data_IF_710993007926
#
_entry.id   IF_710993007926
#
_cell.length_a   1.000
_cell.length_b   1.000
_cell.length_c   1.000
_cell.angle_alpha   90.00
_cell.angle_beta   90.00
_cell.angle_gamma   90.00
#
_symmetry.space_group_name_H-M   'P 1'
#
loop_
_entity.id
_entity.type
_entity.pdbx_description
1 polymer ?
#
# COMPACT_ATOMS: atom_id res chain seq x y z
N UNK A 1 -37.68 -34.90 -33.26
CA UNK A 1 -36.93 -35.79 -32.18
C UNK A 1 -35.04 -35.14 -32.93
N UNK A 2 -34.72 -34.64 -31.45
CA UNK A 2 -33.02 -34.04 -31.42
C UNK A 2 -32.33 -33.61 -32.14
N UNK A 3 -31.32 -32.51 -32.21
CA UNK A 3 -30.89 -32.02 -30.70
C UNK A 3 -30.78 -30.10 -30.59
N UNK A 4 -31.15 -30.12 -29.63
CA UNK A 4 -30.29 -29.11 -29.22
C UNK A 4 -28.89 -29.02 -29.11
N UNK A 5 -28.20 -28.14 -29.86
CA UNK A 5 -26.95 -27.93 -29.69
C UNK A 5 -26.74 -26.64 -29.08
N UNK A 6 -26.74 -26.77 -27.66
CA UNK A 6 -26.46 -25.48 -26.57
C UNK A 6 -24.98 -25.29 -26.98
N UNK A 7 -24.36 -24.75 -27.08
CA UNK A 7 -22.94 -24.74 -27.48
C UNK A 7 -22.74 -23.77 -25.89
N UNK A 8 -21.91 -24.49 -25.20
CA UNK A 8 -21.58 -24.24 -24.02
C UNK A 8 -20.20 -22.89 -24.12
N UNK A 9 -21.21 -21.81 -23.58
CA UNK A 9 -20.66 -20.71 -23.24
C UNK A 9 -19.58 -20.71 -21.63
N UNK A 10 -18.29 -21.87 -21.87
CA UNK A 10 -17.54 -21.79 -21.34
C UNK A 10 -16.65 -20.45 -21.62
N UNK A 11 -16.88 -19.84 -20.97
CA UNK A 11 -16.08 -18.18 -20.66
C UNK A 11 -15.51 -18.67 -18.77
N UNK A 12 -14.79 -19.81 -19.00
CA UNK A 12 -13.65 -19.84 -17.81
C UNK A 12 -12.98 -18.65 -17.76
N UNK A 13 -13.40 -17.09 -17.29
CA UNK A 13 -12.80 -15.58 -16.25
C UNK A 13 -11.92 -16.70 -15.62
N UNK A 14 -10.72 -16.03 -16.09
CA UNK A 14 -9.18 -16.65 -15.76
C UNK A 14 -9.32 -15.62 -14.17
N UNK A 15 -9.49 -16.53 -13.28
CA UNK A 15 -9.52 -15.68 -11.61
C UNK A 15 -7.83 -15.41 -11.36
N UNK A 16 -7.85 -13.65 -12.28
CA UNK A 16 -6.93 -13.61 -11.54
C UNK A 16 -6.90 -13.14 -9.96
N UNK A 17 -6.59 -13.71 -9.29
CA UNK A 17 -6.54 -13.80 -7.50
C UNK A 17 -5.56 -12.44 -7.47
N UNK A 18 -6.53 -11.72 -7.83
CA UNK A 18 -5.53 -10.00 -7.54
C UNK A 18 -5.72 -10.82 -5.55
N UNK A 19 -4.27 -10.41 -5.49
CA UNK A 19 -4.15 -10.35 -4.04
C UNK A 19 -5.02 -9.74 -3.35
N UNK A 20 -6.29 -10.15 -2.48
CA UNK A 20 -6.76 -9.26 -1.89
C UNK A 20 -5.80 -9.21 -0.24
N UNK A 21 -6.35 -7.46 0.06
CA UNK A 21 -6.27 -7.75 1.48
C UNK A 21 -5.88 -8.59 2.67
N UNK A 22 -6.99 -9.45 2.51
CA UNK A 22 -7.21 -10.92 3.71
C UNK A 22 -6.47 -11.54 4.18
N UNK A 23 -5.16 -11.26 3.36
CA UNK A 23 -3.81 -11.98 4.03
C UNK A 23 -3.28 -11.73 5.11
N UNK A 24 -3.67 -9.90 5.62
CA UNK A 24 -3.09 -8.94 6.11
C UNK A 24 -3.99 -9.24 7.60
N UNK A 25 -2.91 -9.63 8.72
CA UNK A 25 -3.59 -9.80 9.72
C UNK A 25 -3.60 -8.91 10.79
N UNK A 26 -3.34 -7.58 10.81
CA UNK A 26 -3.33 -6.61 11.22
C UNK A 26 -4.43 -6.10 10.77
N UNK A 27 -5.50 -5.52 11.61
CA UNK A 27 -6.62 -5.00 11.06
C UNK A 27 -6.94 -3.75 10.40
N UNK A 28 -5.64 -2.60 11.16
CA UNK A 28 -6.00 -1.80 10.57
C UNK A 28 -5.50 -1.58 9.44
N UNK A 29 -4.09 -1.81 9.42
CA UNK A 29 -3.39 -2.53 7.97
C UNK A 29 -4.33 -2.97 7.25
N UNK A 30 -4.95 -3.77 7.15
CA UNK A 30 -5.82 -4.63 6.33
C UNK A 30 -6.92 -3.34 6.03
N UNK A 31 -7.46 -2.81 6.10
CA UNK A 31 -8.61 -1.72 6.28
C UNK A 31 -7.99 -0.57 5.53
N UNK A 32 -6.72 -0.39 6.11
CA UNK A 32 -5.98 0.52 4.92
C UNK A 32 -5.35 0.19 3.67
N UNK A 33 -5.31 -1.17 3.30
CA UNK A 33 -5.21 -1.84 2.07
C UNK A 33 -6.32 -1.68 1.47
N UNK A 34 -7.89 -2.13 2.18
CA UNK A 34 -8.70 -2.43 1.27
C UNK A 34 -9.35 -0.78 0.99
N UNK A 35 -9.45 0.25 1.99
CA UNK A 35 -9.70 0.95 1.23
C UNK A 35 -8.97 1.69 -0.13
N UNK A 36 -7.50 1.14 0.11
CA UNK A 36 -6.67 2.08 -1.03
C UNK A 36 -6.73 1.32 -2.17
N UNK A 37 -7.30 0.01 -2.49
CA UNK A 37 -7.47 -0.94 -3.33
C UNK A 37 -9.15 -1.05 -3.92
N UNK A 38 -10.00 -0.91 -2.85
CA UNK A 38 -11.44 -1.74 -3.54
C UNK A 38 -12.44 -0.23 -3.36
N UNK A 39 -11.84 1.16 -2.66
CA UNK A 39 -12.80 1.80 -2.24
C UNK A 39 -13.74 1.79 -0.72
N UNK A 40 -12.71 1.17 0.34
CA UNK A 40 -13.31 0.56 1.32
C UNK A 40 -12.93 2.05 1.94
N UNK A 41 -13.73 2.11 3.37
CA UNK A 41 -13.96 2.92 4.45
C UNK A 41 -12.41 3.06 5.16
N UNK A 42 -12.37 4.10 4.86
CA UNK A 42 -10.80 4.59 6.35
C UNK A 42 -11.54 4.60 7.52
N UNK A 43 -12.92 4.84 7.74
CA UNK A 43 -13.62 5.18 9.13
C UNK A 43 -13.39 3.96 10.05
N UNK A 44 -13.24 2.51 9.60
CA UNK A 44 -13.49 1.63 10.45
C UNK A 44 -12.02 1.49 10.88
N UNK A 45 -10.60 2.44 10.22
CA UNK A 45 -9.37 2.34 11.26
C UNK A 45 -9.66 2.56 12.74
N UNK A 46 -8.72 1.75 13.58
CA UNK A 46 -8.58 2.38 14.97
C UNK A 46 -7.61 3.26 15.21
N UNK A 47 -6.34 3.02 14.56
CA UNK A 47 -5.25 3.79 14.65
C UNK A 47 -5.59 4.92 14.13
N UNK A 48 -5.52 6.24 15.00
CA UNK A 48 -5.85 7.41 14.68
C UNK A 48 -4.87 8.35 13.29
N UNK A 49 -3.42 7.56 13.66
CA UNK A 49 -2.49 8.18 12.63
C UNK A 49 -2.76 7.77 11.29
N UNK A 50 -3.15 6.40 11.00
CA UNK A 50 -3.02 5.27 10.45
C UNK A 50 -4.75 5.73 9.40
N UNK A 51 -5.33 6.30 10.00
CA UNK A 51 -6.54 6.79 9.72
C UNK A 51 -6.59 8.20 9.14
N UNK A 52 -6.39 9.00 8.98
CA UNK A 52 -5.94 10.45 8.72
C UNK A 52 -4.61 10.20 7.39
N UNK A 53 -3.46 9.35 7.75
CA UNK A 53 -3.16 8.72 6.47
C UNK A 53 -4.17 8.60 5.11
N UNK A 54 -4.80 7.07 5.41
CA UNK A 54 -5.95 6.40 4.40
C UNK A 54 -7.18 7.80 4.25
N UNK A 55 -7.31 8.46 4.81
CA UNK A 55 -8.13 9.54 4.20
C UNK A 55 -7.70 10.72 3.39
N UNK A 56 -5.86 11.32 3.51
CA UNK A 56 -5.45 11.77 3.17
C UNK A 56 -5.12 11.47 1.69
N UNK A 57 -4.74 10.19 1.70
CA UNK A 57 -4.27 8.87 0.41
C UNK A 57 -5.54 9.24 -0.43
N UNK A 58 -6.67 8.77 0.04
CA UNK A 58 -8.16 8.62 -0.85
C UNK A 58 -8.71 9.92 -1.16
N UNK A 59 -7.97 10.98 -0.87
CA UNK A 59 -8.62 12.16 -1.58
C UNK A 59 -9.87 12.98 -0.29
N UNK A 60 -10.22 12.05 0.68
CA UNK A 60 -11.41 12.62 1.53
C UNK A 60 -10.67 13.41 3.21
N UNK A 61 -9.41 13.86 3.10
CA UNK A 61 -9.01 14.34 4.29
C UNK A 61 -7.53 15.12 4.02
N UNK A 62 -6.73 15.75 5.04
CA UNK A 62 -5.58 16.06 4.84
C UNK A 62 -4.55 15.10 6.08
N UNK A 63 -3.23 15.22 5.80
CA UNK A 63 -2.18 14.76 6.99
C UNK A 63 -2.17 15.70 7.99
N UNK A 64 -2.44 17.40 8.15
CA UNK A 64 -2.75 17.80 9.25
C UNK A 64 -2.68 16.78 10.64
N UNK A 65 -3.89 16.28 10.85
CA UNK A 65 -4.14 15.87 11.88
C UNK A 65 -4.01 14.29 12.18
N UNK A 66 -2.68 14.17 11.80
CA UNK A 66 -2.03 12.77 12.13
C UNK A 66 -0.78 13.54 13.21
N UNK A 67 -0.75 12.77 14.34
CA UNK A 67 -0.03 13.14 15.55
C UNK A 67 1.61 12.59 15.16
N UNK A 68 2.22 11.53 14.93
CA UNK A 68 3.17 11.05 14.09
C UNK A 68 4.08 12.28 13.73
N UNK A 69 4.79 13.11 13.59
CA UNK A 69 5.85 14.05 13.22
C UNK A 69 6.47 13.56 11.58
N UNK A 70 6.36 12.24 11.17
CA UNK A 70 7.08 11.44 10.50
C UNK A 70 6.17 10.94 9.57
N UNK A 71 5.32 10.43 9.74
CA UNK A 71 4.65 9.82 9.37
C UNK A 71 3.41 10.84 9.23
N UNK A 72 3.62 12.04 9.15
CA UNK A 72 2.72 13.37 8.64
C UNK A 72 3.41 14.18 7.64
N UNK A 73 4.59 14.08 7.90
CA UNK A 73 5.43 14.54 6.85
C UNK A 73 5.60 13.26 5.44
N UNK A 74 5.65 12.24 6.01
CA UNK A 74 5.54 11.14 4.53
C UNK A 74 4.26 11.29 4.08
N UNK A 75 2.88 11.41 4.90
CA UNK A 75 2.17 12.06 4.05
C UNK A 75 2.14 13.09 3.17
N UNK A 76 2.68 13.99 3.92
CA UNK A 76 2.59 15.22 2.75
C UNK A 76 3.49 15.16 1.95
N UNK A 77 4.05 14.31 1.44
CA UNK A 77 5.62 13.89 0.41
C UNK A 77 4.45 13.77 -0.58
N UNK A 78 3.63 12.55 -0.06
CA UNK A 78 2.99 11.84 -1.14
C UNK A 78 1.70 12.40 -1.46
N UNK A 79 0.96 13.19 -0.79
CA UNK A 79 -0.10 13.82 -0.94
C UNK A 79 -0.15 15.18 -1.95
N UNK A 80 0.78 15.57 -1.29
CA UNK A 80 1.23 17.65 -1.75
C UNK A 80 2.25 18.02 -2.55
N UNK A 81 3.10 16.77 -2.85
CA UNK A 81 4.80 17.16 -3.04
C UNK A 81 5.80 17.39 -2.21
N UNK A 82 5.50 17.83 -0.43
CA UNK A 82 5.76 18.15 0.21
C UNK A 82 7.58 17.46 0.19
N UNK A 83 8.32 17.67 0.81
CA UNK A 83 9.63 17.28 1.41
C UNK A 83 10.01 16.15 2.06
N UNK A 84 10.45 15.11 1.83
CA UNK A 84 10.85 14.05 2.43
C UNK A 84 12.12 14.60 3.07
N UNK A 85 12.98 15.52 3.51
CA UNK A 85 14.02 15.90 3.81
C UNK A 85 13.46 16.37 5.40
N UNK A 86 12.76 16.40 5.98
CA UNK A 86 12.47 17.07 7.37
C UNK A 86 12.05 15.92 8.23
N UNK A 87 12.22 14.45 7.28
CA UNK A 87 11.58 12.90 8.25
C UNK A 87 12.51 12.97 8.73
N UNK A 88 12.68 12.67 10.08
CA UNK A 88 13.68 12.20 11.59
C UNK A 88 14.09 10.75 11.30
N UNK A 89 13.32 10.11 11.02
CA UNK A 89 13.25 8.54 10.47
C UNK A 89 13.64 8.54 9.42
N UNK A 90 14.87 7.74 9.64
CA UNK A 90 15.96 7.64 8.48
C UNK A 90 15.70 6.90 7.16
N UNK A 91 14.62 5.31 7.99
CA UNK A 91 14.61 4.49 7.01
C UNK A 91 12.98 5.10 6.45
N UNK A 92 12.53 5.81 6.68
CA UNK A 92 10.96 6.33 6.18
C UNK A 92 11.50 7.40 5.59
N UNK A 93 12.60 8.05 5.87
CA UNK A 93 13.34 9.47 4.60
C UNK A 93 13.75 8.69 3.51
N UNK A 94 14.32 7.55 3.91
CA UNK A 94 14.86 7.05 2.13
C UNK A 94 13.84 6.35 1.30
N UNK A 95 12.84 5.84 2.50
CA UNK A 95 11.40 5.06 1.14
C UNK A 95 9.98 6.81 0.69
N UNK A 96 10.61 7.68 1.56
CA UNK A 96 9.82 8.40 1.14
C UNK A 96 10.74 8.99 -0.64
N UNK A 97 12.07 9.49 -0.46
CA UNK A 97 12.82 9.86 -1.34
C UNK A 97 12.54 9.04 -2.38
N UNK A 98 12.59 7.69 -2.58
CA UNK A 98 12.81 6.58 -2.97
C UNK A 98 11.17 7.01 -3.50
N UNK A 99 10.26 6.53 -3.29
CA UNK A 99 8.45 7.00 -3.70
C UNK A 99 8.59 8.46 -4.37
N UNK A 100 9.22 9.68 -3.88
CA UNK A 100 8.99 10.64 -4.49
C UNK A 100 9.87 10.65 -6.05
N UNK A 101 11.12 9.96 -5.98
CA UNK A 101 11.90 10.04 -7.34
C UNK A 101 12.79 10.71 -7.15
N UNK A 102 13.56 11.16 -5.96
CA UNK A 102 14.43 11.90 -5.66
C UNK A 102 15.92 10.66 -4.85
N UNK A 103 15.77 9.43 -4.88
CA UNK A 103 16.51 8.63 -4.44
C UNK A 103 16.24 7.22 -4.66
N UNK A 104 17.40 5.93 -4.00
CA UNK A 104 16.94 4.96 -3.84
C UNK A 104 16.25 3.98 -2.60
N UNK A 105 16.37 2.62 -2.87
CA UNK A 105 15.95 1.96 -1.11
C UNK A 105 17.45 1.41 -0.65
N UNK A 106 18.62 1.84 -1.37
CA UNK A 106 19.51 0.72 -0.70
C UNK A 106 20.30 1.27 0.85
N UNK A 107 19.85 2.60 1.39
CA UNK A 107 19.93 3.25 2.45
C UNK A 107 19.18 2.62 3.88
N UNK A 108 18.00 2.39 3.09
CA UNK A 108 17.01 1.62 3.77
C UNK A 108 17.54 0.42 4.99
N UNK A 109 17.82 0.61 6.33
CA UNK A 109 18.17 -0.60 6.96
C UNK A 109 17.39 -1.13 7.09
N UNK A 110 16.22 -1.60 8.05
CA UNK A 110 15.51 -2.23 7.51
C UNK A 110 15.05 -3.19 6.40
N UNK A 111 15.36 -4.43 6.58
CA UNK A 111 15.08 -5.33 5.59
C UNK A 111 13.68 -5.54 4.30
N UNK A 112 12.85 -5.13 5.59
CA UNK A 112 11.51 -5.68 5.29
C UNK A 112 11.05 -4.05 4.44
N UNK A 113 11.06 -2.96 5.07
CA UNK A 113 11.24 -1.68 4.12
C UNK A 113 11.87 -1.27 3.16
N UNK A 114 13.67 -2.30 3.10
CA UNK A 114 13.84 -2.00 2.00
C UNK A 114 13.13 -2.40 0.73
N UNK A 115 12.86 -3.99 0.75
CA UNK A 115 12.56 -4.83 -0.32
C UNK A 115 11.01 -4.47 -0.70
N UNK A 116 10.34 -3.70 0.29
CA UNK A 116 9.47 -2.90 0.19
C UNK A 116 9.42 -1.37 -0.66
N UNK A 117 10.09 -1.05 -0.30
CA UNK A 117 10.52 -0.05 -1.15
C UNK A 117 10.79 0.16 -2.53
N UNK A 118 11.88 -1.54 -2.83
CA UNK A 118 12.50 -1.78 -3.95
C UNK A 118 11.34 -2.43 -4.96
N UNK A 119 10.08 -3.33 -4.36
CA UNK A 119 8.85 -3.54 -4.98
C UNK A 119 8.45 -2.59 -5.67
N UNK A 120 8.04 -1.32 -4.94
CA UNK A 120 6.93 -0.26 -5.07
C UNK A 120 7.52 0.36 -6.12
N UNK A 121 8.95 1.11 -6.09
CA UNK A 121 9.83 1.84 -7.29
C UNK A 121 10.57 0.81 -8.39
N UNK A 122 10.92 -0.18 -8.26
CA UNK A 122 11.78 -0.66 -8.84
C UNK A 122 11.22 -2.34 -9.77
N UNK A 123 9.76 -2.19 -9.48
CA UNK A 123 9.26 -3.53 -9.81
C UNK A 123 9.96 -4.77 -9.03
N UNK A 124 10.55 -4.94 -8.36
CA UNK A 124 10.86 -5.58 -7.37
C UNK A 124 9.89 -6.63 -6.61
N UNK A 125 10.11 -7.87 -5.88
CA UNK A 125 9.08 -9.01 -5.79
C UNK A 125 8.70 -9.00 -4.26
N UNK A 126 7.58 -8.36 -3.92
CA UNK A 126 7.62 -8.93 -2.77
C UNK A 126 7.18 -10.00 -2.31
N UNK A 127 7.62 -11.42 -2.66
CA UNK A 127 8.18 -12.38 -2.00
C UNK A 127 8.79 -12.81 -1.19
N UNK A 128 10.03 -11.89 -1.63
CA UNK A 128 11.17 -11.69 0.21
C UNK A 128 10.81 -11.00 1.16
N UNK A 129 9.82 -10.34 1.55
CA UNK A 129 9.58 -9.68 2.77
C UNK A 129 9.14 -10.52 3.84
N UNK A 130 10.01 -10.61 4.83
CA UNK A 130 9.61 -11.48 6.06
C UNK A 130 8.43 -11.33 6.74
N UNK A 131 7.78 -9.64 7.24
CA UNK A 131 7.13 -9.51 7.68
C UNK A 131 5.66 -10.10 6.67
N UNK A 132 5.10 -10.88 7.19
CA UNK A 132 3.53 -11.43 6.06
C UNK A 132 2.86 -10.05 5.84
N UNK A 133 2.27 -9.23 7.21
CA UNK A 133 1.11 -8.41 6.66
C UNK A 133 1.96 -7.16 5.88
N UNK A 134 3.30 -7.31 5.73
CA UNK A 134 3.46 -6.27 4.95
C UNK A 134 3.87 -6.87 3.27
N UNK A 135 4.28 -7.91 3.38
CA UNK A 135 4.36 -8.51 2.38
C UNK A 135 2.93 -9.11 1.53
N UNK A 136 2.23 -8.71 2.00
CA UNK A 136 0.53 -8.81 1.47
C UNK A 136 -0.11 -7.87 1.37
N UNK A 137 0.45 -6.62 2.00
CA UNK A 137 0.43 -5.21 1.73
C UNK A 137 0.66 -4.85 0.24
N UNK A 138 1.94 -5.40 0.32
CA UNK A 138 2.91 -4.92 -0.89
C UNK A 138 2.54 -5.73 -2.18
N UNK A 139 1.97 -7.06 -2.18
CA UNK A 139 1.17 -7.86 -2.96
C UNK A 139 0.07 -6.78 -3.76
N UNK A 140 -0.72 -6.56 -2.44
CA UNK A 140 -2.22 -6.30 -2.38
C UNK A 140 -2.21 -4.63 -3.59
N UNK A 141 -1.06 -3.55 -3.10
CA UNK A 141 -0.54 -2.23 -3.88
C UNK A 141 0.59 -2.57 -4.63
N UNK A 142 0.89 -3.08 -4.87
CA UNK A 142 2.17 -3.19 -6.29
C UNK A 142 1.17 -2.89 -7.50
N UNK A 143 1.10 -1.85 -8.64
CA UNK A 143 0.45 -1.70 -9.57
C UNK A 143 1.75 -2.35 -10.89
#
# INVERSE_FOLDING_TARGET
MKSLVAVFLMFVLGGQAYAGCSGISNNDQRKLCEARTNGGSCGSIDDRDLRYTCNAETGHGSCGSIDDSDQRKLCEARTNGGSCGSIDDRDLRYLCNAETGHGGCGSIDDSDQRKLCEAKTNGGSCGSIDNNDLRNQCDALKR
#
